data_IF_088487494031
#
_entry.id   IF_088487494031
#
_cell.length_a   1.000
_cell.length_b   1.000
_cell.length_c   1.000
_cell.angle_alpha   90.00
_cell.angle_beta   90.00
_cell.angle_gamma   90.00
#
_symmetry.space_group_name_H-M   'P 1'
#
loop_
_entity.id
_entity.type
_entity.pdbx_description
1 polymer ?
#
# COMPACT_ATOMS: atom_id res chain seq x y z
N UNK A 1 -13.50 8.93 -11.76
CA UNK A 1 -12.57 8.90 -12.40
C UNK A 1 -12.62 7.21 -12.59
N UNK A 2 -12.44 6.23 -13.98
CA UNK A 2 -12.40 5.63 -14.28
C UNK A 2 -11.17 4.91 -13.95
N UNK A 3 -11.07 3.64 -13.11
CA UNK A 3 -9.67 3.01 -13.13
C UNK A 3 -9.47 1.78 -14.13
N UNK A 4 -10.92 1.12 -14.65
CA UNK A 4 -10.77 0.14 -15.49
C UNK A 4 -9.29 -0.01 -17.07
N UNK A 5 -9.32 0.98 -17.53
CA UNK A 5 -8.14 1.41 -18.21
C UNK A 5 -6.58 1.15 -17.73
N UNK A 6 -6.26 1.53 -16.51
CA UNK A 6 -5.54 1.23 -15.71
C UNK A 6 -4.99 -0.39 -15.62
N UNK A 7 -3.63 -0.33 -16.38
CA UNK A 7 -2.69 -1.72 -16.17
C UNK A 7 -2.15 -1.63 -14.41
N UNK A 8 -2.36 -2.76 -14.02
CA UNK A 8 -1.94 -3.15 -12.74
C UNK A 8 -0.26 -3.10 -12.55
N UNK A 9 0.72 -3.38 -13.29
CA UNK A 9 1.91 -3.39 -13.94
C UNK A 9 2.11 -3.15 -15.12
N UNK A 10 2.03 -1.35 -15.35
CA UNK A 10 2.26 -0.86 -16.50
C UNK A 10 3.72 -0.95 -17.44
N UNK A 11 4.53 -1.74 -16.69
CA UNK A 11 6.32 -1.79 -17.01
C UNK A 11 6.67 -2.97 -15.82
N UNK A 12 7.79 -4.01 -16.43
CA UNK A 12 8.19 -4.92 -15.60
C UNK A 12 8.75 -4.33 -14.61
N UNK A 13 8.83 -4.97 -13.49
CA UNK A 13 9.16 -4.51 -11.62
C UNK A 13 8.25 -2.39 -10.85
N UNK A 14 7.35 -2.63 -12.12
CA UNK A 14 6.60 -1.66 -11.92
C UNK A 14 5.16 -1.46 -11.58
N UNK A 15 4.62 -0.75 -10.83
CA UNK A 15 2.84 -1.10 -10.55
C UNK A 15 2.46 0.55 -10.73
N UNK A 16 0.66 0.82 -11.08
CA UNK A 16 0.03 1.53 -10.59
C UNK A 16 0.02 1.85 -9.27
N UNK A 17 0.12 2.85 -8.77
CA UNK A 17 -0.66 2.40 -7.32
C UNK A 17 -1.71 4.10 -7.52
N UNK A 18 -2.86 4.46 -6.79
CA UNK A 18 -4.13 4.65 -6.49
C UNK A 18 -3.57 5.07 -5.15
N UNK A 19 -3.22 6.77 -5.15
CA UNK A 19 -2.94 7.10 -3.13
C UNK A 19 -4.33 7.38 -2.74
N UNK A 20 -4.89 6.80 -1.83
CA UNK A 20 -5.81 7.13 -1.24
C UNK A 20 -5.70 8.01 0.05
N UNK A 21 -4.64 7.54 0.85
CA UNK A 21 -4.10 8.37 2.13
C UNK A 21 -2.76 8.99 2.17
N UNK A 22 -2.69 10.40 2.24
CA UNK A 22 -1.16 10.94 1.82
C UNK A 22 -0.39 10.43 3.45
N UNK A 23 0.61 10.38 3.27
CA UNK A 23 1.46 10.60 4.30
C UNK A 23 0.80 11.30 5.89
N UNK A 24 1.62 11.32 6.38
CA UNK A 24 0.88 12.19 7.73
C UNK A 24 -0.35 12.44 8.01
N UNK A 25 -1.69 11.54 7.34
CA UNK A 25 -2.77 12.05 7.23
C UNK A 25 -3.53 10.92 8.33
N UNK A 26 -4.67 11.46 9.33
CA UNK A 26 -5.61 10.74 9.73
C UNK A 26 -6.97 10.19 8.83
N UNK A 27 -7.25 11.21 8.45
CA UNK A 27 -8.36 11.03 7.38
C UNK A 27 -8.06 9.33 6.39
N UNK A 28 -8.55 8.33 6.48
CA UNK A 28 -9.07 7.38 5.77
C UNK A 28 -9.79 7.67 4.66
N UNK A 29 -9.06 7.75 3.40
CA UNK A 29 -10.53 8.18 2.22
C UNK A 29 -10.30 6.60 1.84
N UNK A 30 -11.03 6.19 1.07
CA UNK A 30 -11.41 5.35 0.12
C UNK A 30 -12.25 5.49 -1.39
N UNK A 31 -11.62 5.10 -2.16
CA UNK A 31 -12.12 4.93 -3.75
C UNK A 31 -13.14 4.32 -3.75
N UNK A 32 -14.41 5.05 -4.08
CA UNK A 32 -15.72 4.76 -4.02
C UNK A 32 -16.02 4.30 -5.82
N UNK A 33 -16.21 2.83 -5.86
CA UNK A 33 -15.92 2.63 -8.06
C UNK A 33 -17.00 3.30 -8.47
N UNK A 34 -18.23 3.28 -7.95
CA UNK A 34 -19.74 3.27 -8.34
C UNK A 34 -19.63 4.60 -8.48
N UNK A 35 -19.55 5.94 -7.67
CA UNK A 35 -19.65 7.31 -8.04
C UNK A 35 -18.22 8.09 -8.08
N UNK A 36 -17.20 7.19 -8.65
CA UNK A 36 -15.66 7.59 -9.33
C UNK A 36 -15.29 8.49 -8.29
N UNK A 37 -15.31 8.61 -6.63
CA UNK A 37 -14.79 9.78 -5.81
C UNK A 37 -14.63 9.75 -4.72
N UNK A 38 -13.06 9.84 -4.02
CA UNK A 38 -12.84 9.60 -3.20
C UNK A 38 -13.58 10.15 -1.43
N UNK A 39 -13.96 8.99 -1.12
CA UNK A 39 -14.76 9.34 -0.11
C UNK A 39 -14.01 9.57 1.44
N UNK A 40 -14.51 10.23 2.30
CA UNK A 40 -14.10 9.75 3.95
C UNK A 40 -14.45 8.45 4.12
N UNK A 41 -14.03 7.43 4.47
CA UNK A 41 -14.37 6.60 5.05
C UNK A 41 -14.42 6.87 6.74
N UNK A 42 -12.98 6.51 7.25
CA UNK A 42 -13.16 7.49 8.69
C UNK A 42 -12.19 8.51 8.97
N UNK A 43 -11.87 8.71 10.38
CA UNK A 43 -10.56 9.28 10.91
C UNK A 43 -10.37 8.32 11.98
N UNK A 44 -9.00 8.07 11.55
CA UNK A 44 -8.05 7.11 12.49
C UNK A 44 -8.71 7.53 14.26
N UNK A 45 -9.20 6.80 14.96
CA UNK A 45 -9.60 6.98 16.42
C UNK A 45 -8.24 6.94 17.23
N UNK A 46 -7.35 6.68 17.11
CA UNK A 46 -5.10 6.46 17.82
C UNK A 46 -5.04 7.48 16.95
N UNK A 47 -3.95 8.36 17.57
CA UNK A 47 -3.17 9.82 17.61
C UNK A 47 -2.38 9.48 16.22
N UNK A 48 -2.13 7.96 15.68
CA UNK A 48 -1.48 7.55 15.03
C UNK A 48 -1.11 8.11 13.28
N UNK A 49 -0.39 8.40 12.52
CA UNK A 49 -0.66 8.78 11.22
C UNK A 49 0.01 7.92 10.50
N UNK A 50 -0.42 7.90 9.04
CA UNK A 50 0.06 7.13 8.13
C UNK A 50 1.40 7.44 7.84
N UNK A 51 2.74 6.48 7.97
CA UNK A 51 3.59 6.75 7.83
C UNK A 51 4.23 6.99 6.42
N UNK A 52 3.64 6.69 5.51
CA UNK A 52 3.77 6.74 3.65
C UNK A 52 2.15 6.82 2.97
N UNK A 53 2.79 7.49 2.14
CA UNK A 53 1.51 7.51 1.20
C UNK A 53 0.57 6.35 1.09
N UNK A 54 -0.71 6.04 0.84
CA UNK A 54 -1.20 4.37 0.86
C UNK A 54 -2.47 4.98 0.43
N UNK A 55 -2.47 3.51 -0.15
CA UNK A 55 -3.45 3.22 -1.37
C UNK A 55 -3.58 1.98 -2.21
N UNK A 56 -3.63 1.55 -3.00
CA UNK A 56 -4.20 0.23 -3.99
C UNK A 56 -3.64 0.01 -5.04
N UNK A 57 -3.52 -0.99 -5.82
CA UNK A 57 -3.06 -1.56 -6.94
C UNK A 57 -4.02 -1.67 -7.58
N UNK A 58 -4.51 -0.71 -8.93
CA UNK A 58 -5.93 -0.54 -9.61
C UNK A 58 -5.93 -2.04 -10.68
N UNK A 59 -7.05 -3.07 -10.36
CA UNK A 59 -7.42 -4.14 -11.02
C UNK A 59 -6.47 -5.25 -10.95
N UNK A 60 -6.47 -5.37 -9.10
CA UNK A 60 -5.86 -6.31 -8.73
C UNK A 60 -6.78 -6.99 -7.54
N UNK A 61 -7.61 -8.18 -7.15
CA UNK A 61 -7.55 -9.14 -6.20
C UNK A 61 -7.02 -9.84 -4.91
N UNK A 62 -6.91 -9.06 -3.93
CA UNK A 62 -6.22 -9.99 -2.77
C UNK A 62 -7.80 -10.86 -1.75
N UNK A 63 -6.77 -11.52 -1.46
CA UNK A 63 -7.59 -12.80 -0.58
C UNK A 63 -8.40 -12.19 0.30
N UNK A 64 -8.36 -11.37 1.31
CA UNK A 64 -9.84 -10.37 2.00
C UNK A 64 -10.60 -9.51 1.12
N UNK A 65 -10.61 -9.78 -0.49
CA UNK A 65 -11.55 -9.01 -1.44
C UNK A 65 -11.02 -7.41 -2.07
N UNK A 66 -10.09 -6.83 -0.96
CA UNK A 66 -9.77 -5.52 -1.66
C UNK A 66 -8.85 -5.62 -2.67
N UNK A 67 -8.62 -5.02 -3.46
CA UNK A 67 -7.42 -4.32 -4.36
C UNK A 67 -5.91 -4.57 -3.62
N UNK A 68 -5.07 -5.27 -4.01
CA UNK A 68 -3.61 -5.29 -3.22
C UNK A 68 -3.07 -3.77 -3.21
N UNK A 69 -3.03 -3.46 -1.14
CA UNK A 69 -2.61 -2.64 -0.98
C UNK A 69 -1.08 -2.63 -1.19
N UNK A 70 -0.48 -1.10 -0.92
CA UNK A 70 0.92 -0.57 -0.96
C UNK A 70 0.81 0.75 -0.51
N UNK A 71 2.31 0.70 0.09
CA UNK A 71 2.64 2.05 0.18
C UNK A 71 3.82 2.61 -1.03
N UNK A 72 3.93 4.05 -0.79
CA UNK A 72 5.24 4.55 -0.88
C UNK A 72 6.42 5.69 -0.45
N UNK A 73 7.01 5.48 -0.24
CA UNK A 73 8.28 6.31 0.75
C UNK A 73 8.01 7.57 -0.20
N UNK A 74 7.47 8.52 0.02
CA UNK A 74 7.99 9.82 -0.44
C UNK A 74 8.45 11.12 0.07
N UNK A 75 9.20 11.41 -0.29
CA UNK A 75 9.81 13.20 0.56
C UNK A 75 8.72 14.02 1.23
N UNK A 76 7.64 14.12 0.14
CA UNK A 76 6.48 15.40 0.09
C UNK A 76 5.21 14.12 -0.11
N UNK A 77 4.35 14.38 1.54
CA UNK A 77 3.22 13.90 0.91
C UNK A 77 2.04 13.82 -0.04
N UNK A 78 1.90 13.20 -1.60
CA UNK A 78 1.01 13.65 -2.62
C UNK A 78 -0.21 13.96 -2.31
N UNK A 79 -1.35 13.60 -2.61
CA UNK A 79 -2.87 13.77 -2.20
C UNK A 79 -3.53 12.70 -2.52
N UNK A 80 -5.02 12.40 -1.90
CA UNK A 80 -5.97 11.31 -2.24
C UNK A 80 -6.54 11.47 -4.03
N UNK A 81 -5.95 10.43 -4.96
CA UNK A 81 -6.63 10.45 -6.15
C UNK A 81 -5.18 10.49 -6.23
N UNK A 82 -3.93 11.01 -6.43
CA UNK A 82 -2.87 10.67 -7.02
C UNK A 82 -2.11 9.48 -7.63
N UNK A 83 -2.24 9.42 -8.99
CA UNK A 83 -1.86 8.30 -9.48
C UNK A 83 -0.27 7.92 -9.83
N UNK A 84 0.55 7.35 -8.83
CA UNK A 84 1.56 6.62 -9.27
C UNK A 84 2.69 5.48 -9.64
N UNK A 85 3.49 5.67 -10.40
CA UNK A 85 4.46 4.83 -11.01
C UNK A 85 4.92 4.45 -9.89
N UNK A 86 5.18 3.02 -9.48
CA UNK A 86 6.20 2.80 -8.38
C UNK A 86 7.12 1.54 -8.36
N UNK A 87 7.82 1.18 -8.11
CA UNK A 87 8.26 0.21 -7.87
C UNK A 87 8.36 -0.41 -6.70
N UNK A 88 7.73 -1.87 -6.73
CA UNK A 88 7.91 -2.39 -5.37
C UNK A 88 9.46 -2.77 -5.04
N UNK A 89 9.62 -2.74 -3.99
CA UNK A 89 11.16 -3.32 -3.27
C UNK A 89 10.91 -3.98 -2.26
N UNK A 90 9.99 -4.82 -1.84
CA UNK A 90 9.32 -5.74 -0.68
C UNK A 90 7.84 -5.68 0.12
N UNK A 91 7.91 -6.16 0.91
CA UNK A 91 6.23 -6.22 1.29
C UNK A 91 6.21 -6.66 2.95
N UNK A 92 5.14 -6.11 3.31
CA UNK A 92 4.99 -6.60 4.74
C UNK A 92 3.83 -7.39 5.06
N UNK A 93 4.10 -8.70 5.34
CA UNK A 93 3.40 -9.86 5.69
C UNK A 93 2.57 -9.70 6.66
N UNK A 94 1.29 -9.88 6.76
CA UNK A 94 0.30 -9.27 7.85
C UNK A 94 -1.38 -10.30 8.02
N UNK A 95 -1.89 -10.70 8.99
CA UNK A 95 -3.19 -10.55 9.14
C UNK A 95 -3.95 -9.89 9.64
N UNK A 96 -5.27 -9.86 9.17
CA UNK A 96 -6.53 -8.76 9.66
C UNK A 96 -7.88 -10.01 9.98
N UNK A 97 -7.89 -10.03 11.38
CA UNK A 97 -9.07 -11.07 11.32
C UNK A 97 -8.79 -12.09 10.68
N UNK A 98 -7.26 -12.83 10.86
CA UNK A 98 -7.32 -13.48 10.20
C UNK A 98 -7.35 -14.01 8.27
N UNK A 99 -7.22 -13.22 7.54
CA UNK A 99 -7.00 -13.10 6.42
C UNK A 99 -5.98 -12.55 5.85
N UNK A 100 -5.15 -13.17 5.06
CA UNK A 100 -4.03 -12.70 4.46
C UNK A 100 -4.02 -11.27 3.92
N UNK A 101 -3.15 -10.15 4.53
CA UNK A 101 -3.23 -8.46 3.85
C UNK A 101 -1.70 -8.24 3.83
N UNK A 102 -1.21 -8.75 2.39
CA UNK A 102 -0.30 -8.26 2.11
C UNK A 102 0.33 -6.84 1.89
N UNK A 103 1.17 -5.77 2.30
CA UNK A 103 1.49 -4.80 1.82
C UNK A 103 2.56 -4.60 0.97
N UNK A 104 2.22 -3.94 -0.30
CA UNK A 104 3.99 -3.64 -0.60
C UNK A 104 4.06 -2.62 -0.31
N UNK A 105 5.73 -2.21 -0.33
CA UNK A 105 6.54 -0.84 -0.08
C UNK A 105 6.75 -0.80 -1.35
N UNK A 106 7.21 0.13 -1.46
CA UNK A 106 7.47 0.77 -3.08
C UNK A 106 8.22 2.32 -2.94
N UNK A 107 9.04 2.70 -3.74
CA UNK A 107 9.91 3.58 -4.14
C UNK A 107 9.10 4.41 -5.71
N UNK A 108 8.87 5.74 -5.72
CA UNK A 108 8.30 6.42 -6.65
C UNK A 108 9.45 6.59 -7.73
N UNK A 109 8.51 6.11 -9.20
CA UNK A 109 9.69 5.69 -10.32
C UNK A 109 10.09 7.46 -10.47
N UNK A 110 9.14 8.07 -10.41
CA UNK A 110 9.43 10.02 -10.72
C UNK A 110 10.70 10.59 -9.63
N UNK A 111 10.99 9.85 -8.73
CA UNK A 111 12.41 10.53 -7.50
C UNK A 111 13.63 10.02 -7.55
N UNK A 112 14.23 10.52 -8.82
CA UNK A 112 15.86 10.51 -8.98
C UNK A 112 16.56 10.30 -7.95
N UNK A 113 16.46 10.92 -6.38
CA UNK A 113 17.05 10.53 -5.54
C UNK A 113 16.94 9.01 -4.80
N UNK A 114 15.65 8.36 -5.26
CA UNK A 114 15.69 6.73 -4.61
C UNK A 114 16.13 5.98 -5.88
N UNK A 115 16.30 6.31 -7.04
CA UNK A 115 16.62 5.83 -8.22
C UNK A 115 17.29 4.24 -7.15
N UNK A 116 18.22 4.72 -6.52
CA UNK A 116 19.63 3.30 -5.89
C UNK A 116 18.66 2.05 -5.74
N UNK A 117 17.39 2.32 -4.99
CA UNK A 117 16.99 1.42 -3.87
C UNK A 117 16.09 0.18 -4.41
N UNK A 118 16.15 -0.48 -4.47
CA UNK A 118 15.34 -1.90 -5.30
C UNK A 118 15.25 -2.51 -4.53
N UNK A 119 15.51 -2.74 -2.66
CA UNK A 119 15.06 -4.35 -2.06
C UNK A 119 14.91 -2.59 -0.85
N UNK A 120 14.45 -4.10 0.06
CA UNK A 120 13.52 -3.71 1.56
C UNK A 120 14.88 -3.21 2.29
N UNK A 121 15.99 -4.11 2.26
CA UNK A 121 17.20 -4.74 2.67
C UNK A 121 18.06 -3.06 2.73
N UNK A 122 17.53 -1.89 2.28
CA UNK A 122 18.32 -0.62 1.69
C UNK A 122 17.59 0.28 2.63
N UNK A 123 16.48 -0.39 3.48
CA UNK A 123 15.16 0.73 4.11
C UNK A 123 16.30 0.73 5.52
N UNK A 124 16.03 1.65 6.16
CA UNK A 124 16.57 1.69 7.95
C UNK A 124 15.68 0.72 8.58
N UNK A 125 16.15 -0.77 9.42
CA UNK A 125 15.21 -1.56 10.08
C UNK A 125 14.34 -0.96 10.86
N UNK A 126 14.86 0.16 11.74
CA UNK A 126 13.43 1.13 12.81
C UNK A 126 12.52 1.57 11.45
N UNK A 127 12.81 1.97 10.68
CA UNK A 127 12.12 2.59 9.62
C UNK A 127 11.03 1.62 9.61
N UNK A 128 11.27 0.51 8.99
CA UNK A 128 10.28 -0.97 9.04
C UNK A 128 9.21 -1.25 9.93
N UNK A 129 10.20 -1.22 10.79
CA UNK A 129 9.36 -1.66 12.60
C UNK A 129 8.78 -0.48 12.41
N UNK A 130 8.99 1.10 12.79
CA UNK A 130 7.68 2.22 12.55
C UNK A 130 6.49 1.84 11.88
N UNK A 131 6.44 1.06 10.53
CA UNK A 131 5.59 0.68 9.64
C UNK A 131 4.92 -0.36 9.90
N UNK A 132 5.51 -1.37 10.67
CA UNK A 132 5.00 -2.98 11.19
C UNK A 132 4.16 -2.41 12.50
N UNK A 133 4.60 -1.22 13.34
CA UNK A 133 3.86 -0.70 14.64
C UNK A 133 2.62 -0.44 14.57
N UNK A 134 2.66 0.50 13.21
CA UNK A 134 1.44 1.26 12.70
C UNK A 134 0.79 0.25 12.66
N UNK A 135 1.07 -0.73 11.52
CA UNK A 135 -0.15 -1.66 11.34
C UNK A 135 -0.18 -2.32 12.66
N UNK A 136 0.56 -3.12 13.27
CA UNK A 136 0.00 -3.66 14.41
C UNK A 136 -0.94 -2.47 15.69
N UNK A 137 -0.71 -1.56 15.81
CA UNK A 137 -1.62 -0.49 16.91
C UNK A 137 -2.62 0.50 16.14
N UNK A 138 -2.64 0.86 14.76
CA UNK A 138 -3.85 1.54 14.18
C UNK A 138 -5.45 1.61 14.93
N UNK A 139 -5.66 0.17 14.73
CA UNK A 139 -7.13 -0.55 14.51
C UNK A 139 -7.54 -0.75 16.27
N UNK A 140 -6.19 -1.01 17.16
CA UNK A 140 -6.26 -1.26 18.70
C UNK A 140 -7.65 -0.73 19.19
N UNK A 141 -7.81 0.92 19.25
CA UNK A 141 -9.41 1.08 19.30
C UNK A 141 -10.59 0.43 19.33
N UNK A 142 -10.20 0.03 17.93
CA UNK A 142 -11.71 -0.32 16.76
C UNK A 142 -11.56 -1.79 17.55
N UNK A 143 -11.06 -2.52 18.34
CA UNK A 143 -10.96 -3.95 18.99
C UNK A 143 -10.30 -5.08 18.06
N UNK A 144 -10.25 -4.47 17.17
CA UNK A 144 -9.52 -5.05 15.71
C UNK A 144 -7.64 -5.73 16.30
N UNK A 145 -7.64 -6.66 16.24
CA UNK A 145 -6.12 -7.83 16.34
C UNK A 145 -5.74 -7.86 14.62
N UNK A 146 -4.07 -7.22 14.27
CA UNK A 146 -3.58 -7.15 12.90
C UNK A 146 -2.06 -8.06 14.21
N UNK A 147 -1.97 -9.12 13.03
CA UNK A 147 -0.66 -9.69 13.58
C UNK A 147 0.43 -9.68 12.20
N UNK A 148 1.48 -9.33 12.64
CA UNK A 148 2.75 -9.25 11.78
C UNK A 148 3.23 -9.85 11.76
N UNK A 149 3.84 -10.80 10.58
CA UNK A 149 4.44 -12.05 10.44
C UNK A 149 5.92 -11.62 9.87
N UNK A 150 5.89 -10.05 9.19
CA UNK A 150 7.24 -9.40 9.18
C UNK A 150 7.39 -9.14 7.86
N UNK A 151 8.40 -8.44 7.70
CA UNK A 151 8.90 -8.45 5.93
C UNK A 151 9.80 -9.11 5.02
N UNK A 152 9.07 -9.60 4.00
CA UNK A 152 9.73 -9.80 2.92
C UNK A 152 10.73 -8.99 1.87
N UNK A 153 11.37 -9.48 1.20
CA UNK A 153 12.55 -8.55 0.17
C UNK A 153 11.56 -8.39 -1.48
N UNK A 154 12.16 -8.37 -2.06
CA UNK A 154 11.58 -7.73 -3.38
C UNK A 154 11.42 -9.54 -4.22
N UNK A 155 11.80 -10.38 -4.39
CA UNK A 155 11.63 -11.71 -4.79
C UNK A 155 10.23 -11.83 -4.73
N UNK A 156 9.51 -11.75 -3.16
CA UNK A 156 7.97 -12.39 -2.73
C UNK A 156 7.31 -11.36 -3.03
N UNK A 157 7.44 -9.98 -3.99
CA UNK A 157 6.65 -9.15 -4.41
C UNK A 157 5.98 -9.73 -5.72
N UNK A 158 6.50 -10.50 -6.79
CA UNK A 158 6.00 -10.71 -8.12
C UNK A 158 4.81 -12.44 -8.17
N UNK A 159 5.37 -13.21 -7.19
CA UNK A 159 4.04 -13.79 -7.40
C UNK A 159 2.74 -13.79 -6.36
N UNK A 160 3.51 -12.93 -5.20
CA UNK A 160 1.77 -12.09 -4.72
C UNK A 160 0.78 -11.16 -5.57
N UNK A 161 1.74 -10.35 -6.63
CA UNK A 161 1.41 -9.47 -8.20
C UNK A 161 0.59 -10.11 -8.83
N UNK A 162 0.93 -11.77 -9.16
CA UNK A 162 0.31 -12.06 -10.50
C UNK A 162 -0.43 -13.00 -9.43
N UNK A 163 -1.05 -13.46 -8.55
CA UNK A 163 -1.80 -13.92 -8.15
C UNK A 163 -2.99 -12.87 -8.05
N UNK A 164 -2.67 -11.80 -7.19
CA UNK A 164 -3.71 -10.92 -7.42
C UNK A 164 -4.22 -10.19 -8.63
N UNK A 165 -3.66 -10.26 -9.80
CA UNK A 165 -3.66 -9.44 -11.41
C UNK A 165 -4.63 -11.18 -11.58
N UNK A 166 -4.48 -12.12 -11.74
CA UNK A 166 -4.80 -13.37 -12.34
C UNK A 166 -6.32 -13.30 -11.38
N UNK A 167 -6.48 -13.33 -10.17
CA UNK A 167 -8.30 -13.08 -9.38
C UNK A 167 -9.04 -11.97 -9.91
N UNK A 168 -7.96 -10.76 -10.11
CA UNK A 168 -8.85 -9.54 -10.49
C UNK A 168 -10.10 -10.20 -12.14
N UNK A 169 -9.64 -11.01 -12.84
CA UNK A 169 -10.13 -11.12 -14.46
C UNK A 169 -11.22 -12.03 -13.93
#
# INVERSE_FOLDING_TARGET
MDLRPLQPSPSPGQINLLVEIPAGSRNKYEYCAEAGVMTLDRVLHSSVRYPFDYGFVPNTLAEDGSPLDAMVIMGEPTFAGCLIKARPIGLLDLHDEGAYDGKLLCIPVADPLQRSIHSIRQIASSQLEEVAEFFRTYKNLDGRLITIDGWRDVDAVQPLLDTCIAAAR
#
